data_IF_454482204756
#
_entry.id   IF_454482204756
#
_cell.length_a   1.000
_cell.length_b   1.000
_cell.length_c   1.000
_cell.angle_alpha   90.00
_cell.angle_beta   90.00
_cell.angle_gamma   90.00
#
_symmetry.space_group_name_H-M   'P 1'
#
loop_
_entity.id
_entity.type
_entity.pdbx_description
1 polymer ?
#
# COMPACT_ATOMS: atom_id res chain seq x y z
N UNK A 1 -11.97 -6.65 -32.48
CA UNK A 1 -10.78 -7.03 -31.71
C UNK A 1 -9.22 -6.07 -32.13
N UNK A 2 -9.49 -5.21 -30.53
CA UNK A 2 -8.57 -3.94 -30.85
C UNK A 2 -7.26 -3.91 -29.40
N UNK A 3 -6.78 -5.25 -29.27
CA UNK A 3 -5.92 -5.00 -28.30
C UNK A 3 -4.60 -5.82 -29.05
N UNK A 4 -4.38 -6.19 -30.21
CA UNK A 4 -3.19 -6.86 -30.59
C UNK A 4 -1.94 -6.17 -30.99
N UNK A 5 -2.03 -4.54 -30.32
CA UNK A 5 -0.92 -3.71 -30.88
C UNK A 5 -0.14 -2.88 -29.60
N UNK A 6 -0.65 -3.42 -28.10
CA UNK A 6 0.24 -2.87 -27.24
C UNK A 6 1.25 -4.43 -27.05
N UNK A 7 2.63 -3.98 -26.50
CA UNK A 7 3.11 -4.40 -25.93
C UNK A 7 3.23 -5.43 -24.89
N UNK A 8 4.02 -5.97 -24.20
CA UNK A 8 3.31 -7.05 -23.24
C UNK A 8 3.19 -6.18 -21.96
N UNK A 9 1.84 -6.09 -21.15
CA UNK A 9 1.87 -5.99 -19.72
C UNK A 9 2.81 -5.33 -19.43
N UNK A 10 2.96 -3.68 -18.21
CA UNK A 10 4.25 -3.80 -17.60
C UNK A 10 3.59 -3.97 -16.46
N UNK A 11 4.32 -5.23 -15.65
CA UNK A 11 3.91 -5.55 -14.27
C UNK A 11 4.76 -5.04 -13.05
N UNK A 12 3.98 -4.75 -12.18
CA UNK A 12 4.17 -3.86 -11.06
C UNK A 12 3.88 -4.57 -9.50
N UNK A 13 4.46 -5.01 -8.78
CA UNK A 13 4.12 -5.40 -7.58
C UNK A 13 4.04 -4.36 -6.24
N UNK A 14 3.44 -4.41 -5.37
CA UNK A 14 2.87 -3.09 -4.70
C UNK A 14 3.02 -3.93 -3.14
N UNK A 15 4.09 -4.14 -2.30
CA UNK A 15 3.57 -4.56 -0.63
C UNK A 15 2.97 -3.25 0.20
N UNK A 16 1.69 -3.90 0.87
CA UNK A 16 1.39 -2.72 1.10
C UNK A 16 0.89 -3.21 2.95
N UNK A 17 0.98 -2.00 3.49
CA UNK A 17 0.35 -1.99 4.74
C UNK A 17 -0.85 -1.92 5.30
N UNK A 18 -0.96 -1.84 6.46
CA UNK A 18 -2.94 -1.30 6.87
C UNK A 18 -3.39 -0.51 6.22
N UNK A 19 -4.79 -1.13 5.00
CA UNK A 19 -5.71 0.36 4.58
C UNK A 19 -6.73 0.46 5.81
N UNK A 20 -6.57 1.72 6.37
CA UNK A 20 -7.60 2.05 7.30
C UNK A 20 -9.10 2.49 7.74
N UNK A 21 -9.68 2.25 5.95
CA UNK A 21 -10.77 2.85 5.77
C UNK A 21 -11.40 1.63 4.74
N UNK A 22 -11.03 0.82 4.43
CA UNK A 22 -11.21 -0.25 3.20
C UNK A 22 -10.40 -1.04 3.52
N UNK A 23 -11.38 -2.75 3.48
CA UNK A 23 -10.75 -4.39 3.23
C UNK A 23 -10.14 -4.45 4.44
N UNK A 24 -9.73 -5.67 4.93
CA UNK A 24 -9.56 -6.31 6.28
C UNK A 24 -8.75 -5.75 7.42
N UNK A 25 -8.19 -4.32 7.15
CA UNK A 25 -7.63 -4.09 8.60
C UNK A 25 -8.39 -2.81 8.89
N UNK A 26 -9.60 -2.52 8.18
CA UNK A 26 -10.37 -1.05 8.29
C UNK A 26 -11.26 -1.52 9.86
N UNK A 27 -11.47 -2.39 10.51
CA UNK A 27 -12.04 -2.92 11.46
C UNK A 27 -11.34 -2.20 12.76
N UNK A 28 -11.72 -1.65 13.56
CA UNK A 28 -11.22 -0.71 15.02
C UNK A 28 -10.40 -1.58 15.90
N UNK A 29 -10.45 -2.96 15.90
CA UNK A 29 -9.85 -3.75 16.78
C UNK A 29 -8.60 -4.22 16.17
N UNK A 30 -8.42 -4.05 14.46
CA UNK A 30 -7.52 -4.97 13.53
C UNK A 30 -6.58 -3.27 14.08
N UNK A 31 -6.96 -2.36 14.04
CA UNK A 31 -6.26 -1.25 13.59
C UNK A 31 -5.44 -0.40 15.09
N UNK A 32 -6.38 -1.09 15.73
CA UNK A 32 -5.64 -0.90 16.97
C UNK A 32 -4.31 -2.00 17.57
N UNK A 33 -4.76 -3.21 17.09
CA UNK A 33 -3.34 -4.65 16.97
C UNK A 33 -2.11 -4.05 16.40
N UNK A 34 -2.74 -3.41 14.94
CA UNK A 34 -1.22 -2.94 14.24
C UNK A 34 -0.39 -2.05 14.77
N UNK A 35 -1.26 -1.14 15.57
CA UNK A 35 -1.17 -0.08 16.12
C UNK A 35 -0.23 0.03 17.15
N UNK A 36 -0.48 -0.95 18.20
CA UNK A 36 0.33 -1.59 19.65
C UNK A 36 1.85 -1.97 18.66
N UNK A 37 1.61 -3.18 17.35
CA UNK A 37 2.89 -3.39 17.35
C UNK A 37 3.81 -2.13 16.22
N UNK A 38 3.33 -0.82 16.00
CA UNK A 38 3.92 0.01 15.23
C UNK A 38 3.66 0.38 14.16
N UNK A 39 2.55 -0.22 13.47
CA UNK A 39 2.23 -0.11 12.48
C UNK A 39 0.98 0.98 12.48
N UNK A 40 1.11 1.79 11.79
CA UNK A 40 0.36 2.62 11.50
C UNK A 40 -0.51 2.44 10.01
N UNK A 41 -1.95 3.02 9.91
CA UNK A 41 -2.66 2.71 8.42
C UNK A 41 -2.70 3.59 7.69
N UNK A 42 -2.53 3.56 6.35
CA UNK A 42 -3.32 4.35 5.37
C UNK A 42 -4.30 4.55 5.09
N UNK A 43 -4.49 6.30 4.73
CA UNK A 43 -6.28 6.12 4.03
C UNK A 43 -6.27 6.00 2.95
N UNK A 44 -7.48 5.52 2.21
CA UNK A 44 -7.58 5.21 0.38
C UNK A 44 -6.92 5.74 -0.29
N UNK A 45 -6.81 7.53 0.29
CA UNK A 45 -6.19 8.64 -0.81
C UNK A 45 -4.67 8.15 -0.36
N UNK A 46 -4.11 7.96 0.42
CA UNK A 46 -2.66 8.04 0.58
C UNK A 46 -2.40 6.63 0.25
N UNK A 47 -3.19 5.59 0.03
CA UNK A 47 -3.10 4.30 -0.36
C UNK A 47 -3.10 4.70 -2.26
N UNK A 48 -3.97 5.01 -3.00
CA UNK A 48 -4.21 5.21 -4.17
C UNK A 48 -2.99 6.17 -4.75
N UNK A 49 -2.62 7.58 -4.05
CA UNK A 49 -1.17 8.69 -4.43
C UNK A 49 0.41 7.21 -4.56
N UNK A 50 -0.06 6.36 -3.65
CA UNK A 50 1.28 5.40 -3.76
C UNK A 50 1.32 4.54 -5.35
N UNK A 51 0.25 4.11 -4.83
CA UNK A 51 -0.35 3.39 -6.52
C UNK A 51 0.02 4.01 -7.98
N UNK A 52 -0.60 5.42 -7.96
CA UNK A 52 -0.30 6.45 -9.02
C UNK A 52 1.06 6.91 -8.98
N UNK A 53 1.69 6.83 -8.26
CA UNK A 53 3.08 7.03 -8.25
C UNK A 53 4.02 6.16 -8.93
N UNK A 54 3.66 4.89 -8.15
CA UNK A 54 4.00 3.24 -8.44
C UNK A 54 4.27 3.58 -10.07
N UNK A 55 2.81 3.34 -10.86
CA UNK A 55 2.79 3.05 -12.03
C UNK A 55 3.36 4.34 -12.82
N UNK A 56 3.28 5.49 -12.55
CA UNK A 56 4.22 6.48 -13.61
C UNK A 56 4.92 6.35 -13.27
N UNK A 57 6.04 6.04 -12.65
CA UNK A 57 7.17 5.80 -12.35
C UNK A 57 8.12 3.93 -12.89
N UNK A 58 7.30 3.60 -13.17
CA UNK A 58 7.23 2.29 -14.24
C UNK A 58 8.08 1.46 -12.73
N UNK A 59 7.74 1.33 -11.82
CA UNK A 59 8.66 1.07 -10.32
C UNK A 59 8.58 -0.26 -10.64
N UNK A 60 9.19 -1.68 -10.60
CA UNK A 60 8.92 -2.81 -10.98
C UNK A 60 8.85 -3.52 -9.68
N UNK A 61 9.05 -2.93 -7.87
CA UNK A 61 8.31 -3.26 -7.23
C UNK A 61 8.08 -1.53 -6.06
N UNK A 62 7.03 -1.68 -4.78
CA UNK A 62 6.85 -0.76 -4.47
C UNK A 62 6.57 -1.20 -3.16
N UNK A 63 6.97 -0.88 -1.88
CA UNK A 63 6.42 -1.15 -0.47
C UNK A 63 5.58 -0.05 -0.14
N UNK A 64 4.37 0.18 0.37
CA UNK A 64 3.62 1.72 1.03
C UNK A 64 3.01 1.36 2.36
N UNK A 65 3.78 2.14 3.88
CA UNK A 65 3.25 1.60 4.52
C UNK A 65 3.65 2.36 5.84
N UNK A 66 3.08 2.58 7.10
CA UNK A 66 3.13 3.13 7.77
C UNK A 66 3.87 3.10 8.91
N UNK A 67 5.04 3.41 9.62
CA UNK A 67 5.40 3.02 10.86
C UNK A 67 5.60 4.14 11.60
N UNK A 68 5.06 3.39 13.15
CA UNK A 68 5.37 4.24 13.99
C UNK A 68 6.69 4.05 14.67
N UNK A 69 7.49 5.13 14.36
CA UNK A 69 8.85 4.76 14.36
C UNK A 69 9.70 4.42 15.58
N UNK A 70 8.75 5.28 16.84
CA UNK A 70 8.86 5.37 18.16
C UNK A 70 8.75 3.90 18.78
N UNK A 71 8.34 3.18 18.43
CA UNK A 71 7.45 1.77 18.87
C UNK A 71 8.60 0.72 18.35
N UNK A 72 9.55 0.68 17.04
CA UNK A 72 10.85 -0.13 16.73
C UNK A 72 11.76 -0.27 17.57
N UNK A 73 11.98 -0.97 17.82
CA UNK A 73 13.67 -1.89 18.52
C UNK A 73 14.95 -0.79 17.30
N UNK A 74 15.66 -0.47 18.44
CA UNK A 74 16.84 0.60 17.51
C UNK A 74 18.01 -0.44 16.54
#
# INVERSE_FOLDING_TARGET
QQFSTLGAPKTLSGAWGAWGESGRAATPEMLATLASRGMGALSDAEGCWHLEQAVMRGAPWRLAMRVFTDKMPP
#
